data_IF_842967931302
#
_entry.id   IF_842967931302
#
_cell.length_a   1.000
_cell.length_b   1.000
_cell.length_c   1.000
_cell.angle_alpha   90.00
_cell.angle_beta   90.00
_cell.angle_gamma   90.00
#
_symmetry.space_group_name_H-M   'P 1'
#
loop_
_entity.id
_entity.type
_entity.pdbx_description
1 polymer ?
2 non-polymer ?
3 water ?
#
# COMPACT_ATOMS: atom_id res chain seq x y z
N UNK A 2 27.03 -15.59 6.39
CA UNK A 2 26.53 -16.92 6.04
C UNK A 2 25.01 -16.99 6.22
N UNK A 3 24.32 -15.98 5.69
CA UNK A 3 22.89 -15.74 5.91
C UNK A 3 21.96 -16.82 5.37
N UNK A 4 21.00 -17.21 6.20
CA UNK A 4 19.92 -18.10 5.78
C UNK A 4 18.79 -17.32 5.16
N UNK A 5 18.41 -17.67 3.94
CA UNK A 5 17.35 -16.98 3.24
C UNK A 5 16.39 -17.96 2.61
N UNK A 6 15.12 -17.84 2.94
CA UNK A 6 14.11 -18.76 2.47
C UNK A 6 12.96 -17.97 1.90
N UNK A 7 12.37 -18.46 0.81
CA UNK A 7 11.25 -17.77 0.19
C UNK A 7 10.05 -18.68 0.08
N UNK A 8 9.01 -18.42 0.86
CA UNK A 8 7.74 -19.11 0.68
C UNK A 8 7.00 -18.46 -0.47
N UNK A 9 6.66 -19.22 -1.49
CA UNK A 9 6.13 -18.64 -2.72
C UNK A 9 5.22 -19.64 -3.41
N UNK A 10 4.62 -19.20 -4.50
CA UNK A 10 3.74 -20.02 -5.35
C UNK A 10 4.00 -19.58 -6.79
N UNK A 11 4.36 -20.52 -7.67
CA UNK A 11 5.09 -20.18 -8.89
C UNK A 11 4.41 -19.13 -9.80
N UNK A 12 3.06 -19.10 -9.92
CA UNK A 12 2.57 -18.10 -10.88
C UNK A 12 2.25 -16.74 -10.26
N UNK A 13 2.64 -16.54 -9.00
CA UNK A 13 2.36 -15.30 -8.29
C UNK A 13 3.22 -14.16 -8.74
N UNK A 14 2.59 -13.09 -9.21
CA UNK A 14 3.33 -11.88 -9.62
C UNK A 14 4.04 -11.27 -8.42
N UNK A 15 3.38 -11.33 -7.27
CA UNK A 15 3.94 -10.79 -6.04
C UNK A 15 5.19 -11.57 -5.63
N UNK A 16 5.12 -12.89 -5.71
CA UNK A 16 6.31 -13.72 -5.46
C UNK A 16 7.45 -13.41 -6.42
N UNK A 17 7.11 -13.25 -7.71
CA UNK A 17 8.12 -12.96 -8.73
C UNK A 17 8.93 -11.71 -8.39
N UNK A 18 8.27 -10.75 -7.77
CA UNK A 18 8.96 -9.54 -7.33
C UNK A 18 10.14 -9.86 -6.46
N UNK A 19 9.91 -10.74 -5.50
CA UNK A 19 10.95 -11.03 -4.52
C UNK A 19 12.02 -11.88 -5.18
N UNK A 20 11.57 -12.86 -5.97
CA UNK A 20 12.44 -13.62 -6.89
C UNK A 20 13.35 -12.70 -7.70
N UNK A 21 12.78 -11.73 -8.43
CA UNK A 21 13.68 -10.82 -9.14
C UNK A 21 14.64 -10.09 -8.18
N UNK A 22 14.13 -9.56 -7.06
CA UNK A 22 14.97 -8.71 -6.22
C UNK A 22 16.16 -9.48 -5.63
N UNK A 23 15.93 -10.73 -5.26
CA UNK A 23 16.99 -11.57 -4.69
C UNK A 23 18.07 -11.90 -5.74
N UNK A 24 17.59 -12.25 -6.94
CA UNK A 24 18.49 -12.48 -8.08
C UNK A 24 19.35 -11.26 -8.37
N UNK A 25 18.73 -10.10 -8.52
CA UNK A 25 19.47 -8.87 -8.77
C UNK A 25 20.61 -8.63 -7.79
N UNK A 26 20.41 -9.06 -6.55
CA UNK A 26 21.36 -8.78 -5.49
C UNK A 26 22.36 -9.94 -5.35
N UNK A 27 22.14 -10.97 -6.16
CA UNK A 27 22.91 -12.19 -6.08
C UNK A 27 22.79 -12.91 -4.75
N UNK A 28 21.59 -12.95 -4.18
CA UNK A 28 21.40 -13.64 -2.91
C UNK A 28 20.94 -15.07 -3.15
N UNK A 29 21.73 -16.01 -2.67
CA UNK A 29 21.39 -17.41 -2.79
C UNK A 29 20.31 -17.72 -1.75
N UNK A 30 19.27 -18.44 -2.17
CA UNK A 30 18.15 -18.71 -1.29
C UNK A 30 17.38 -19.98 -1.60
N UNK A 31 16.68 -20.51 -0.60
CA UNK A 31 15.84 -21.68 -0.80
C UNK A 31 14.43 -21.26 -1.16
N UNK A 32 13.99 -21.68 -2.35
CA UNK A 32 12.61 -21.48 -2.78
C UNK A 32 11.79 -22.62 -2.25
N UNK A 33 10.57 -22.31 -1.83
CA UNK A 33 9.68 -23.27 -1.21
C UNK A 33 8.27 -23.04 -1.71
N UNK A 34 7.72 -24.03 -2.41
CA UNK A 34 6.42 -23.89 -3.05
C UNK A 34 5.24 -24.15 -2.11
N UNK A 35 4.28 -23.26 -2.08
CA UNK A 35 3.09 -23.47 -1.26
C UNK A 35 1.89 -23.83 -2.12
N UNK A 36 1.05 -24.69 -1.56
CA UNK A 36 -0.22 -25.00 -2.14
C UNK A 36 -1.17 -24.09 -1.40
N UNK A 37 -1.65 -23.05 -2.07
CA UNK A 37 -2.49 -22.08 -1.39
C UNK A 37 -3.87 -22.63 -1.05
N UNK A 38 -4.19 -23.84 -1.52
CA UNK A 38 -5.46 -24.42 -1.12
C UNK A 38 -5.25 -25.35 0.07
N UNK A 39 -3.99 -25.61 0.38
CA UNK A 39 -3.59 -26.31 1.60
C UNK A 39 -2.34 -25.69 2.19
N UNK A 40 -2.53 -24.54 2.85
CA UNK A 40 -1.40 -23.74 3.28
C UNK A 40 -0.62 -24.49 4.35
N UNK A 41 0.70 -24.48 4.26
CA UNK A 41 1.53 -25.14 5.24
C UNK A 41 1.42 -24.56 6.64
N UNK A 42 1.70 -25.38 7.65
CA UNK A 42 1.78 -24.83 9.02
C UNK A 42 2.82 -23.71 9.11
N UNK A 43 3.94 -23.89 8.42
CA UNK A 43 5.00 -22.89 8.36
C UNK A 43 4.51 -21.52 7.85
N UNK A 44 3.71 -21.51 6.80
CA UNK A 44 3.20 -20.25 6.24
C UNK A 44 2.24 -19.59 7.20
N UNK A 45 1.43 -20.43 7.86
CA UNK A 45 0.45 -19.92 8.80
C UNK A 45 1.14 -19.31 10.04
N UNK A 46 2.33 -19.80 10.37
CA UNK A 46 3.09 -19.23 11.48
C UNK A 46 3.84 -18.00 11.08
N UNK A 47 4.27 -17.92 9.82
CA UNK A 47 5.12 -16.82 9.40
C UNK A 47 4.31 -15.65 8.91
N UNK A 48 3.13 -15.93 8.38
CA UNK A 48 2.23 -14.87 7.97
C UNK A 48 0.84 -15.06 8.58
N UNK A 49 0.75 -14.96 9.92
CA UNK A 49 -0.54 -15.14 10.58
C UNK A 49 -1.56 -14.09 10.17
N UNK A 50 -1.19 -12.83 9.93
CA UNK A 50 -2.31 -11.93 9.68
C UNK A 50 -2.88 -12.06 8.24
N UNK A 51 -2.05 -12.21 7.22
CA UNK A 51 -2.62 -12.23 5.86
C UNK A 51 -2.74 -13.64 5.29
N UNK A 52 -1.89 -14.55 5.75
CA UNK A 52 -1.84 -15.94 5.28
C UNK A 52 -1.60 -16.03 3.78
N UNK A 53 -0.66 -15.22 3.30
CA UNK A 53 -0.36 -15.13 1.89
C UNK A 53 1.12 -15.30 1.58
N UNK A 54 1.42 -15.58 0.32
CA UNK A 54 2.79 -15.52 -0.13
C UNK A 54 2.93 -14.26 -0.98
N UNK A 55 4.16 -13.78 -1.21
CA UNK A 55 5.42 -14.36 -0.74
C UNK A 55 5.65 -14.07 0.74
N UNK A 56 6.46 -14.91 1.39
CA UNK A 56 7.04 -14.60 2.68
C UNK A 56 8.55 -14.78 2.55
N UNK A 57 9.29 -13.72 2.76
CA UNK A 57 10.73 -13.83 2.83
C UNK A 57 11.11 -14.17 4.27
N UNK A 58 11.86 -15.25 4.46
CA UNK A 58 12.31 -15.60 5.78
C UNK A 58 13.83 -15.48 5.86
N UNK A 59 14.30 -14.50 6.61
CA UNK A 59 15.71 -14.17 6.65
C UNK A 59 16.27 -14.43 8.04
N UNK A 60 17.23 -15.34 8.13
CA UNK A 60 17.75 -15.82 9.40
C UNK A 60 16.64 -16.20 10.38
N UNK A 61 15.56 -16.71 9.83
CA UNK A 61 14.47 -17.22 10.61
C UNK A 61 13.35 -16.25 10.88
N UNK A 62 13.51 -15.00 10.49
CA UNK A 62 12.47 -13.98 10.75
C UNK A 62 11.72 -13.63 9.48
N UNK A 63 10.39 -13.61 9.54
CA UNK A 63 9.63 -13.35 8.31
C UNK A 63 9.46 -11.86 7.95
N UNK A 64 9.34 -11.59 6.65
CA UNK A 64 9.00 -10.28 6.10
C UNK A 64 7.91 -10.54 5.06
N UNK A 65 6.70 -10.05 5.32
CA UNK A 65 5.55 -10.30 4.47
C UNK A 65 5.25 -9.03 3.67
N UNK A 66 4.46 -9.16 2.59
CA UNK A 66 4.14 -8.11 1.61
C UNK A 66 5.34 -7.83 0.72
N UNK A 67 5.18 -8.20 -0.55
CA UNK A 67 6.31 -8.28 -1.51
C UNK A 67 7.15 -7.00 -1.60
N UNK A 68 6.52 -5.86 -1.86
CA UNK A 68 7.32 -4.64 -2.00
C UNK A 68 7.97 -4.20 -0.68
N UNK A 69 7.37 -4.56 0.45
CA UNK A 69 8.03 -4.34 1.73
C UNK A 69 9.25 -5.27 1.80
N UNK A 70 9.11 -6.49 1.32
CA UNK A 70 10.22 -7.43 1.38
C UNK A 70 11.33 -6.99 0.40
N UNK A 71 10.97 -6.39 -0.72
CA UNK A 71 11.97 -5.85 -1.63
C UNK A 71 12.75 -4.70 -1.00
N UNK A 72 12.05 -3.78 -0.32
CA UNK A 72 12.78 -2.70 0.35
C UNK A 72 13.71 -3.23 1.46
N UNK A 73 13.25 -4.25 2.17
CA UNK A 73 14.07 -4.91 3.15
C UNK A 73 15.35 -5.45 2.53
N UNK A 74 15.18 -6.22 1.45
CA UNK A 74 16.30 -6.75 0.69
C UNK A 74 17.26 -5.61 0.31
N UNK A 75 16.71 -4.58 -0.33
CA UNK A 75 17.48 -3.38 -0.68
C UNK A 75 18.23 -2.76 0.50
N UNK A 76 17.56 -2.61 1.63
CA UNK A 76 18.21 -1.95 2.77
C UNK A 76 19.25 -2.84 3.45
N UNK A 77 19.05 -4.16 3.42
CA UNK A 77 19.99 -5.07 4.08
C UNK A 77 21.20 -5.43 3.23
N UNK A 78 20.94 -5.73 1.96
CA UNK A 78 22.00 -5.96 0.99
C UNK A 78 22.24 -4.68 0.20
N UNK A 79 22.58 -3.64 0.94
CA UNK A 79 22.71 -2.30 0.40
C UNK A 79 24.11 -2.11 -0.17
N UNK A 80 24.88 -3.19 -0.08
CA UNK A 80 26.26 -3.23 -0.48
C UNK A 80 26.35 -2.83 -1.98
N UNK A 81 25.53 -3.45 -2.84
CA UNK A 81 25.51 -3.03 -4.25
C UNK A 81 24.16 -3.25 -4.92
N UNK A 82 24.12 -2.93 -6.21
CA UNK A 82 22.92 -3.00 -7.04
C UNK A 82 21.70 -2.34 -6.46
N UNK A 83 21.74 -1.00 -6.31
CA UNK A 83 20.65 -0.23 -5.71
C UNK A 83 19.34 -0.39 -6.48
N UNK A 84 18.30 -0.85 -5.79
CA UNK A 84 16.98 -0.99 -6.40
C UNK A 84 16.10 0.26 -6.18
N UNK A 85 16.52 1.16 -5.29
CA UNK A 85 15.78 2.41 -5.11
C UNK A 85 16.76 3.56 -5.23
N UNK A 86 16.30 4.71 -5.77
CA UNK A 86 17.09 5.94 -5.81
C UNK A 86 17.53 6.33 -4.41
N UNK A 87 18.64 7.05 -4.29
CA UNK A 87 19.10 7.52 -2.98
C UNK A 87 18.44 8.86 -2.56
N UNK A 88 18.06 9.67 -3.55
CA UNK A 88 17.39 10.95 -3.33
C UNK A 88 15.99 10.73 -2.77
N UNK A 89 15.69 11.40 -1.65
CA UNK A 89 14.37 11.26 -1.05
C UNK A 89 13.20 11.57 -1.98
N UNK A 90 13.28 12.63 -2.77
CA UNK A 90 12.16 12.94 -3.63
C UNK A 90 12.01 11.85 -4.69
N UNK A 91 13.11 11.47 -5.34
CA UNK A 91 13.09 10.40 -6.35
C UNK A 91 12.57 9.11 -5.73
N UNK A 92 13.05 8.78 -4.53
CA UNK A 92 12.60 7.57 -3.85
C UNK A 92 11.10 7.61 -3.57
N UNK A 93 10.61 8.79 -3.16
CA UNK A 93 9.18 9.00 -2.99
C UNK A 93 8.39 8.66 -4.27
N UNK A 94 8.88 9.16 -5.40
CA UNK A 94 8.21 8.93 -6.68
C UNK A 94 8.25 7.44 -7.07
N UNK A 95 9.40 6.84 -6.90
CA UNK A 95 9.55 5.41 -7.12
C UNK A 95 8.55 4.64 -6.27
N UNK A 96 8.44 5.04 -5.01
CA UNK A 96 7.45 4.42 -4.12
C UNK A 96 6.05 4.62 -4.61
N UNK A 97 5.78 5.84 -5.10
CA UNK A 97 4.47 6.17 -5.65
C UNK A 97 4.00 5.27 -6.80
N UNK A 98 4.91 5.02 -7.73
CA UNK A 98 4.56 4.28 -8.96
C UNK A 98 4.47 2.77 -8.67
N UNK A 99 5.36 2.26 -7.82
CA UNK A 99 5.22 0.90 -7.32
C UNK A 99 3.89 0.70 -6.61
N UNK A 100 3.49 1.70 -5.84
CA UNK A 100 2.20 1.69 -5.16
C UNK A 100 1.07 1.68 -6.19
N UNK A 101 1.28 2.45 -7.27
CA UNK A 101 0.27 2.54 -8.31
C UNK A 101 0.02 1.16 -8.91
N UNK A 102 1.11 0.45 -9.18
CA UNK A 102 1.03 -0.93 -9.65
C UNK A 102 0.20 -1.76 -8.68
N UNK A 103 0.55 -1.69 -7.39
CA UNK A 103 -0.16 -2.46 -6.36
C UNK A 103 -1.65 -2.12 -6.35
N UNK A 104 -1.98 -0.85 -6.50
CA UNK A 104 -3.38 -0.45 -6.51
C UNK A 104 -4.18 -1.04 -7.68
N UNK A 105 -3.57 -1.07 -8.86
CA UNK A 105 -4.33 -1.28 -10.09
C UNK A 105 -4.21 -2.65 -10.76
N UNK A 106 -2.96 -3.08 -11.01
CA UNK A 106 -2.75 -4.07 -12.06
C UNK A 106 -3.42 -5.40 -11.71
N UNK A 107 -3.07 -5.99 -10.56
CA UNK A 107 -3.60 -7.31 -10.22
C UNK A 107 -5.13 -7.36 -10.17
N UNK A 108 -5.73 -6.31 -9.62
CA UNK A 108 -7.16 -6.28 -9.35
C UNK A 108 -8.00 -6.06 -10.59
N UNK A 109 -7.60 -5.09 -11.41
CA UNK A 109 -8.22 -4.92 -12.71
C UNK A 109 -8.01 -6.23 -13.48
N UNK A 110 -6.79 -6.74 -13.43
CA UNK A 110 -6.48 -8.00 -14.05
C UNK A 110 -7.46 -9.10 -13.69
N UNK A 111 -7.75 -9.25 -12.40
CA UNK A 111 -8.65 -10.31 -11.94
C UNK A 111 -10.06 -10.06 -12.46
N UNK A 112 -10.48 -8.80 -12.44
CA UNK A 112 -11.79 -8.45 -12.97
C UNK A 112 -11.87 -8.86 -14.45
N UNK A 113 -10.81 -8.56 -15.20
CA UNK A 113 -10.78 -8.87 -16.61
C UNK A 113 -11.04 -10.36 -16.88
N UNK A 114 -10.47 -11.26 -16.07
CA UNK A 114 -10.68 -12.68 -16.33
C UNK A 114 -11.71 -13.36 -15.45
N UNK A 115 -12.47 -12.59 -14.67
CA UNK A 115 -13.50 -13.17 -13.81
C UNK A 115 -14.86 -12.55 -14.05
N UNK A 116 -14.87 -11.24 -14.28
CA UNK A 116 -16.09 -10.48 -14.38
C UNK A 116 -16.71 -10.63 -15.76
N UNK A 117 -17.96 -10.17 -15.89
CA UNK A 117 -18.83 -10.63 -16.95
C UNK A 117 -19.32 -9.54 -17.90
N UNK A 118 -19.77 -8.43 -17.35
CA UNK A 118 -20.63 -7.55 -18.12
C UNK A 118 -19.86 -6.41 -18.71
N UNK A 119 -20.40 -5.22 -18.53
CA UNK A 119 -19.67 -4.00 -18.81
C UNK A 119 -18.91 -3.65 -17.54
N UNK A 120 -19.06 -4.48 -16.52
CA UNK A 120 -18.08 -4.48 -15.45
C UNK A 120 -16.73 -4.89 -16.04
N UNK A 121 -16.76 -5.95 -16.84
CA UNK A 121 -15.56 -6.41 -17.52
C UNK A 121 -15.06 -5.37 -18.50
N UNK A 122 -16.00 -4.71 -19.16
CA UNK A 122 -15.64 -3.69 -20.15
C UNK A 122 -15.03 -2.48 -19.45
N UNK A 123 -15.51 -2.21 -18.25
CA UNK A 123 -14.96 -1.12 -17.45
C UNK A 123 -13.54 -1.45 -17.00
N UNK A 124 -13.39 -2.67 -16.47
CA UNK A 124 -12.09 -3.16 -16.00
C UNK A 124 -11.04 -3.07 -17.10
N UNK A 125 -11.44 -3.49 -18.30
CA UNK A 125 -10.56 -3.47 -19.45
C UNK A 125 -10.14 -2.05 -19.74
N UNK A 126 -11.09 -1.12 -19.60
CA UNK A 126 -10.80 0.27 -19.86
C UNK A 126 -9.75 0.79 -18.91
N UNK A 127 -9.98 0.59 -17.61
CA UNK A 127 -9.07 1.10 -16.58
C UNK A 127 -7.71 0.44 -16.67
N UNK A 128 -7.70 -0.86 -16.97
CA UNK A 128 -6.46 -1.62 -17.11
C UNK A 128 -5.55 -0.93 -18.14
N UNK A 129 -6.08 -0.65 -19.32
CA UNK A 129 -5.26 -0.05 -20.38
C UNK A 129 -4.85 1.39 -20.04
N UNK A 130 -5.71 2.09 -19.33
CA UNK A 130 -5.36 3.44 -18.86
C UNK A 130 -4.16 3.42 -17.92
N UNK A 131 -4.18 2.45 -17.02
CA UNK A 131 -3.11 2.26 -16.07
C UNK A 131 -1.80 1.97 -16.79
N UNK A 132 -1.85 1.04 -17.73
CA UNK A 132 -0.64 0.69 -18.50
C UNK A 132 -0.10 1.90 -19.24
N UNK A 133 -1.02 2.71 -19.78
CA UNK A 133 -0.63 3.95 -20.44
C UNK A 133 0.09 4.92 -19.49
N UNK A 134 -0.53 5.18 -18.34
CA UNK A 134 0.09 6.01 -17.33
C UNK A 134 1.48 5.54 -16.98
N UNK A 135 1.62 4.24 -16.76
CA UNK A 135 2.95 3.67 -16.45
C UNK A 135 3.90 3.84 -17.60
N UNK A 136 3.36 3.63 -18.80
CA UNK A 136 4.11 3.78 -20.04
C UNK A 136 4.71 5.18 -20.16
N UNK A 137 3.89 6.21 -20.04
CA UNK A 137 4.48 7.54 -20.17
C UNK A 137 5.39 7.91 -18.99
N UNK A 138 5.19 7.30 -17.84
CA UNK A 138 6.14 7.51 -16.76
C UNK A 138 7.45 6.82 -17.09
N UNK A 139 7.40 5.68 -17.77
CA UNK A 139 8.63 5.11 -18.35
C UNK A 139 9.21 6.12 -19.35
N UNK A 140 10.53 6.19 -19.40
CA UNK A 140 11.23 7.14 -20.25
C UNK A 140 10.75 7.39 -21.69
N UNK A 141 11.42 6.87 -22.71
CA UNK A 141 12.40 5.80 -22.67
C UNK A 141 13.68 6.16 -21.91
N UNK A 142 13.74 5.59 -20.71
CA UNK A 142 14.96 5.09 -20.13
C UNK A 142 14.80 3.63 -20.52
N UNK A 143 15.88 2.85 -20.45
CA UNK A 143 15.75 1.43 -20.73
C UNK A 143 14.72 0.79 -19.80
N UNK A 144 14.87 1.09 -18.52
CA UNK A 144 14.01 0.55 -17.49
C UNK A 144 13.35 1.70 -16.70
N UNK A 145 12.32 1.39 -15.90
CA UNK A 145 11.79 2.39 -14.98
C UNK A 145 12.92 2.85 -14.05
N UNK A 146 13.83 1.93 -13.73
CA UNK A 146 14.96 2.23 -12.86
C UNK A 146 16.05 3.08 -13.49
N UNK A 147 15.88 3.44 -14.76
CA UNK A 147 16.92 4.12 -15.53
C UNK A 147 17.71 3.12 -16.36
N UNK A 148 19.01 3.05 -16.12
CA UNK A 148 19.88 2.12 -16.84
C UNK A 148 19.87 0.73 -16.21
N UNK A 149 19.44 0.65 -14.97
CA UNK A 149 19.33 -0.63 -14.31
C UNK A 149 17.88 -0.93 -13.93
N UNK A 150 17.59 -2.22 -13.75
CA UNK A 150 16.34 -2.61 -13.10
C UNK A 150 16.18 -1.82 -11.80
N UNK A 151 14.99 -1.27 -11.60
CA UNK A 151 14.68 -0.65 -10.33
C UNK A 151 13.40 -1.16 -9.71
N UNK A 152 13.06 -0.52 -8.59
CA UNK A 152 11.94 -0.89 -7.77
C UNK A 152 10.66 -1.03 -8.61
N UNK A 153 10.38 -0.06 -9.47
CA UNK A 153 9.15 -0.12 -10.26
C UNK A 153 9.14 -1.22 -11.35
N UNK A 154 10.31 -1.50 -11.94
CA UNK A 154 10.41 -2.62 -12.89
C UNK A 154 10.08 -3.91 -12.18
N UNK A 155 10.75 -4.11 -11.05
CA UNK A 155 10.51 -5.26 -10.20
C UNK A 155 9.04 -5.38 -9.78
N UNK A 156 8.44 -4.26 -9.45
CA UNK A 156 7.06 -4.26 -9.00
C UNK A 156 6.10 -4.67 -10.11
N UNK A 157 6.46 -4.31 -11.34
CA UNK A 157 5.53 -4.31 -12.47
C UNK A 157 5.69 -5.48 -13.45
N UNK A 158 6.93 -5.80 -13.81
CA UNK A 158 7.16 -6.76 -14.89
C UNK A 158 6.63 -8.18 -14.61
N UNK A 159 6.48 -8.59 -13.32
CA UNK A 159 5.89 -9.92 -13.21
C UNK A 159 4.51 -10.05 -13.85
N UNK A 160 3.75 -8.97 -13.97
CA UNK A 160 2.40 -9.07 -14.50
C UNK A 160 2.37 -9.37 -16.00
N UNK A 161 3.50 -9.15 -16.66
CA UNK A 161 3.69 -9.52 -18.05
C UNK A 161 3.30 -10.97 -18.27
N UNK A 162 3.83 -11.85 -17.42
CA UNK A 162 3.53 -13.27 -17.47
C UNK A 162 2.03 -13.55 -17.35
N UNK A 163 1.23 -12.52 -17.08
CA UNK A 163 -0.22 -12.69 -16.96
C UNK A 163 -0.94 -12.11 -18.20
N UNK A 164 -0.18 -11.49 -19.09
CA UNK A 164 -0.80 -10.76 -20.21
C UNK A 164 -1.60 -11.65 -21.17
N UNK A 165 -1.04 -12.81 -21.54
CA UNK A 165 -1.76 -13.73 -22.42
C UNK A 165 -3.13 -14.05 -21.86
N UNK A 166 -3.20 -14.35 -20.57
CA UNK A 166 -4.48 -14.67 -19.93
C UNK A 166 -5.44 -13.47 -19.93
N UNK A 167 -4.92 -12.27 -19.64
CA UNK A 167 -5.75 -11.08 -19.65
C UNK A 167 -6.36 -10.91 -21.04
N UNK A 168 -5.51 -10.99 -22.06
CA UNK A 168 -5.94 -10.83 -23.47
C UNK A 168 -6.94 -11.90 -23.96
N UNK A 169 -6.66 -13.17 -23.69
CA UNK A 169 -7.54 -14.23 -24.17
C UNK A 169 -8.90 -14.22 -23.49
N UNK A 170 -8.94 -13.82 -22.22
CA UNK A 170 -10.18 -13.83 -21.46
C UNK A 170 -10.86 -12.48 -21.46
N UNK A 171 -10.10 -11.42 -21.74
CA UNK A 171 -10.66 -10.09 -21.75
C UNK A 171 -11.08 -9.68 -23.13
N UNK A 172 -10.58 -10.41 -24.13
CA UNK A 172 -10.72 -10.06 -25.55
C UNK A 172 -10.06 -8.72 -25.74
N UNK A 173 -8.72 -8.74 -25.71
CA UNK A 173 -7.94 -7.54 -25.47
C UNK A 173 -6.57 -7.66 -26.13
N UNK A 174 -5.98 -6.54 -26.54
CA UNK A 174 -4.64 -6.63 -27.08
C UNK A 174 -3.73 -5.50 -26.62
N UNK A 175 -2.86 -5.81 -25.68
CA UNK A 175 -2.06 -4.79 -25.03
C UNK A 175 -1.03 -4.17 -25.96
N UNK A 176 -0.39 -4.97 -26.80
CA UNK A 176 0.65 -4.43 -27.69
C UNK A 176 0.07 -3.44 -28.71
N UNK A 177 -1.21 -3.61 -29.04
CA UNK A 177 -1.91 -2.61 -29.82
C UNK A 177 -1.77 -1.26 -29.11
N UNK A 178 -2.44 -1.15 -27.97
CA UNK A 178 -2.52 0.09 -27.21
C UNK A 178 -1.18 0.62 -26.71
N UNK A 179 -0.29 -0.28 -26.33
CA UNK A 179 0.93 0.12 -25.63
C UNK A 179 2.11 -0.68 -26.12
N UNK A 180 2.67 -0.27 -27.26
CA UNK A 180 3.84 -0.99 -27.79
C UNK A 180 5.13 -0.68 -27.02
N UNK A 181 5.24 0.54 -26.50
CA UNK A 181 6.41 0.94 -25.71
C UNK A 181 6.45 0.14 -24.41
N UNK A 182 5.26 -0.15 -23.87
CA UNK A 182 5.16 -0.98 -22.68
C UNK A 182 5.75 -2.35 -22.96
N UNK A 183 5.19 -3.02 -23.98
CA UNK A 183 5.58 -4.39 -24.31
C UNK A 183 7.06 -4.46 -24.66
N UNK A 184 7.56 -3.42 -25.32
CA UNK A 184 8.97 -3.37 -25.63
C UNK A 184 9.80 -3.38 -24.36
N UNK A 185 9.35 -2.63 -23.35
CA UNK A 185 10.10 -2.53 -22.08
C UNK A 185 10.10 -3.89 -21.39
N UNK A 186 8.92 -4.51 -21.34
CA UNK A 186 8.81 -5.85 -20.77
C UNK A 186 9.84 -6.77 -21.40
N UNK A 187 10.01 -6.64 -22.72
CA UNK A 187 10.92 -7.53 -23.43
C UNK A 187 12.37 -7.21 -23.11
N UNK A 188 12.71 -5.93 -22.96
CA UNK A 188 14.05 -5.57 -22.54
C UNK A 188 14.32 -6.20 -21.19
N UNK A 189 13.30 -6.21 -20.33
CA UNK A 189 13.46 -6.70 -18.97
C UNK A 189 13.75 -8.17 -18.99
N UNK A 190 12.97 -8.90 -19.79
CA UNK A 190 13.16 -10.33 -19.96
C UNK A 190 14.54 -10.75 -20.50
N UNK A 191 15.36 -9.79 -20.91
CA UNK A 191 16.73 -10.09 -21.33
C UNK A 191 17.67 -10.13 -20.14
N UNK A 192 17.27 -9.49 -19.04
CA UNK A 192 18.05 -9.57 -17.82
C UNK A 192 17.87 -10.99 -17.27
N UNK A 193 18.94 -11.59 -16.79
CA UNK A 193 18.83 -12.99 -16.41
C UNK A 193 18.07 -13.14 -15.08
N UNK A 194 18.17 -12.13 -14.22
CA UNK A 194 17.43 -12.10 -12.97
C UNK A 194 15.93 -12.12 -13.21
N UNK A 195 15.46 -11.43 -14.26
CA UNK A 195 14.04 -11.45 -14.62
C UNK A 195 13.61 -12.76 -15.27
N UNK A 196 14.50 -13.28 -16.12
CA UNK A 196 14.23 -14.49 -16.90
C UNK A 196 14.08 -15.75 -16.04
N UNK A 197 14.97 -15.94 -15.05
CA UNK A 197 14.83 -17.11 -14.15
C UNK A 197 13.60 -17.02 -13.27
N UNK A 198 13.16 -15.79 -13.01
CA UNK A 198 12.12 -15.56 -12.01
C UNK A 198 10.73 -15.69 -12.60
N UNK A 199 10.58 -15.40 -13.89
CA UNK A 199 9.24 -15.38 -14.49
C UNK A 199 8.95 -16.66 -15.24
N UNK A 200 7.81 -17.29 -14.96
CA UNK A 200 7.37 -18.39 -15.81
C UNK A 200 6.91 -17.86 -17.17
N UNK A 201 6.58 -18.79 -18.09
CA UNK A 201 6.07 -18.43 -19.41
C UNK A 201 4.61 -18.04 -19.33
N UNK A 202 4.18 -17.12 -20.19
CA UNK A 202 2.77 -16.74 -20.22
C UNK A 202 1.82 -17.90 -20.47
N UNK A 203 2.28 -18.89 -21.24
CA UNK A 203 1.43 -20.04 -21.53
C UNK A 203 1.17 -20.83 -20.25
N UNK A 204 2.24 -21.03 -19.48
CA UNK A 204 2.17 -21.77 -18.23
C UNK A 204 1.15 -21.10 -17.32
N UNK A 205 1.19 -19.76 -17.31
CA UNK A 205 0.30 -18.99 -16.47
C UNK A 205 -1.13 -19.01 -16.99
N UNK A 206 -1.28 -18.91 -18.31
CA UNK A 206 -2.62 -18.96 -18.91
C UNK A 206 -3.31 -20.26 -18.51
N UNK A 207 -2.54 -21.35 -18.56
CA UNK A 207 -3.07 -22.70 -18.29
C UNK A 207 -3.47 -22.79 -16.83
N UNK A 208 -2.65 -22.20 -15.98
CA UNK A 208 -2.98 -22.09 -14.57
C UNK A 208 -4.33 -21.36 -14.41
N UNK A 209 -4.48 -20.23 -15.08
CA UNK A 209 -5.69 -19.42 -14.90
C UNK A 209 -6.89 -20.12 -15.53
N UNK A 210 -6.66 -20.91 -16.58
CA UNK A 210 -7.79 -21.55 -17.24
C UNK A 210 -8.31 -22.63 -16.30
N UNK A 211 -7.43 -23.43 -15.70
CA UNK A 211 -7.88 -24.45 -14.75
C UNK A 211 -8.46 -23.80 -13.48
N UNK A 212 -7.93 -22.63 -13.12
CA UNK A 212 -8.46 -21.93 -11.97
C UNK A 212 -9.81 -21.33 -12.32
N UNK A 213 -9.96 -20.90 -13.56
CA UNK A 213 -11.16 -20.20 -13.99
C UNK A 213 -12.36 -21.12 -14.07
N UNK A 214 -12.10 -22.39 -14.41
CA UNK A 214 -13.17 -23.37 -14.52
C UNK A 214 -13.50 -23.99 -13.17
N UNK A 215 -12.52 -24.03 -12.26
CA UNK A 215 -12.79 -24.60 -10.95
C UNK A 215 -13.48 -23.52 -10.08
N UNK A 216 -13.42 -22.27 -10.53
CA UNK A 216 -14.39 -21.27 -10.11
C UNK A 216 -15.67 -21.47 -10.91
N UNK A 217 -16.73 -20.76 -10.56
CA UNK A 217 -17.99 -20.92 -11.25
C UNK A 217 -17.98 -20.34 -12.65
N UNK A 218 -16.89 -19.65 -12.99
CA UNK A 218 -16.79 -18.93 -14.25
C UNK A 218 -16.76 -19.91 -15.41
N UNK A 219 -17.49 -19.56 -16.47
CA UNK A 219 -17.63 -20.39 -17.66
C UNK A 219 -16.45 -20.24 -18.62
N UNK B 1 14.49 27.43 8.36
CA UNK B 1 13.06 27.46 8.04
C UNK B 1 12.83 27.91 6.58
N UNK B 2 13.91 28.01 5.80
CA UNK B 2 13.86 28.60 4.44
C UNK B 2 13.07 27.79 3.40
N UNK B 3 12.92 26.49 3.67
CA UNK B 3 12.15 25.56 2.84
C UNK B 3 10.68 25.95 2.71
N UNK B 4 10.12 25.77 1.52
CA UNK B 4 8.71 26.01 1.31
C UNK B 4 7.91 24.70 1.42
N UNK B 5 6.90 24.71 2.29
CA UNK B 5 6.13 23.50 2.53
C UNK B 5 4.64 23.80 2.53
N UNK B 6 3.91 23.19 1.61
CA UNK B 6 2.49 23.42 1.49
C UNK B 6 1.80 22.08 1.60
N UNK B 7 0.62 22.06 2.24
CA UNK B 7 -0.13 20.84 2.39
C UNK B 7 -1.54 21.01 1.82
N UNK B 8 -1.84 20.32 0.73
CA UNK B 8 -3.22 20.29 0.25
C UNK B 8 -3.93 19.22 1.04
N UNK B 9 -5.07 19.59 1.65
CA UNK B 9 -5.72 18.72 2.62
C UNK B 9 -7.21 19.03 2.71
N UNK B 10 -7.93 18.21 3.46
CA UNK B 10 -9.36 18.38 3.73
C UNK B 10 -9.58 17.96 5.17
N UNK B 11 -10.14 18.86 6.00
CA UNK B 11 -9.98 18.75 7.46
C UNK B 11 -10.40 17.38 8.09
N UNK B 12 -11.47 16.72 7.61
CA UNK B 12 -11.77 15.49 8.35
C UNK B 12 -11.05 14.23 7.85
N UNK B 13 -10.15 14.41 6.89
CA UNK B 13 -9.46 13.28 6.28
C UNK B 13 -8.43 12.70 7.22
N UNK B 14 -8.57 11.39 7.52
CA UNK B 14 -7.58 10.76 8.39
C UNK B 14 -6.21 10.66 7.71
N UNK B 15 -6.23 10.54 6.38
CA UNK B 15 -5.01 10.49 5.59
C UNK B 15 -4.24 11.81 5.67
N UNK B 16 -4.94 12.93 5.50
CA UNK B 16 -4.34 14.25 5.69
C UNK B 16 -3.76 14.41 7.09
N UNK B 17 -4.53 13.99 8.09
CA UNK B 17 -4.10 14.12 9.48
C UNK B 17 -2.75 13.47 9.71
N UNK B 18 -2.49 12.38 9.00
CA UNK B 18 -1.19 11.70 9.09
C UNK B 18 -0.07 12.68 8.81
N UNK B 19 -0.23 13.44 7.73
CA UNK B 19 0.83 14.33 7.30
C UNK B 19 0.91 15.50 8.26
N UNK B 20 -0.26 15.99 8.68
CA UNK B 20 -0.37 16.98 9.77
C UNK B 20 0.42 16.54 10.99
N UNK B 21 0.14 15.35 11.50
CA UNK B 21 0.94 14.87 12.63
C UNK B 21 2.45 14.85 12.30
N UNK B 22 2.82 14.34 11.13
CA UNK B 22 4.25 14.14 10.86
C UNK B 22 5.02 15.46 10.78
N UNK B 23 4.39 16.47 10.18
CA UNK B 23 5.01 17.79 10.06
C UNK B 23 5.18 18.45 11.45
N UNK B 24 4.11 18.41 12.25
CA UNK B 24 4.16 18.95 13.61
C UNK B 24 5.26 18.28 14.40
N UNK B 25 5.28 16.95 14.36
CA UNK B 25 6.24 16.18 15.14
C UNK B 25 7.69 16.48 14.75
N UNK B 26 7.90 16.95 13.53
CA UNK B 26 9.25 17.30 13.09
C UNK B 26 9.55 18.78 13.30
N UNK B 27 8.51 19.53 13.68
CA UNK B 27 8.62 20.96 13.89
C UNK B 27 8.73 21.73 12.60
N UNK B 28 8.01 21.27 11.57
CA UNK B 28 8.08 21.91 10.26
C UNK B 28 6.91 22.86 10.06
N UNK B 29 7.25 24.14 9.87
CA UNK B 29 6.26 25.16 9.63
C UNK B 29 5.78 25.04 8.19
N UNK B 30 4.47 25.07 8.01
CA UNK B 30 3.88 24.90 6.71
C UNK B 30 2.57 25.63 6.46
N UNK B 31 2.24 25.83 5.19
CA UNK B 31 0.95 26.40 4.84
C UNK B 31 -0.06 25.32 4.56
N UNK B 32 -1.13 25.31 5.35
CA UNK B 32 -2.26 24.40 5.13
C UNK B 32 -3.24 25.01 4.15
N UNK B 33 -3.72 24.20 3.21
CA UNK B 33 -4.63 24.68 2.19
C UNK B 33 -5.80 23.73 2.11
N UNK B 34 -7.00 24.24 2.32
CA UNK B 34 -8.20 23.42 2.38
C UNK B 34 -8.79 23.17 1.00
N UNK B 35 -9.04 21.91 0.67
CA UNK B 35 -9.68 21.60 -0.61
C UNK B 35 -11.14 21.26 -0.41
N UNK B 36 -11.95 21.64 -1.37
CA UNK B 36 -13.31 21.18 -1.41
C UNK B 36 -13.27 20.09 -2.45
N UNK B 37 -13.36 18.85 -1.99
CA UNK B 37 -13.18 17.71 -2.87
C UNK B 37 -14.35 17.53 -3.84
N UNK B 38 -15.42 18.30 -3.64
CA UNK B 38 -16.54 18.22 -4.59
C UNK B 38 -16.32 19.26 -5.67
N UNK B 39 -15.31 20.09 -5.47
CA UNK B 39 -14.88 21.08 -6.45
C UNK B 39 -13.35 21.26 -6.39
N UNK B 40 -12.63 20.25 -6.84
CA UNK B 40 -11.19 20.20 -6.64
C UNK B 40 -10.53 21.35 -7.35
N UNK B 41 -9.51 21.94 -6.72
CA UNK B 41 -8.80 23.07 -7.28
C UNK B 41 -7.98 22.67 -8.49
N UNK B 42 -7.70 23.63 -9.38
CA UNK B 42 -6.79 23.33 -10.49
C UNK B 42 -5.40 22.94 -9.99
N UNK B 43 -4.95 23.55 -8.89
CA UNK B 43 -3.67 23.20 -8.28
C UNK B 43 -3.64 21.72 -7.85
N UNK B 44 -4.72 21.24 -7.25
CA UNK B 44 -4.72 19.85 -6.79
C UNK B 44 -4.73 18.92 -7.98
N UNK B 45 -5.38 19.34 -9.05
CA UNK B 45 -5.47 18.49 -10.24
C UNK B 45 -4.15 18.45 -11.00
N UNK B 46 -3.41 19.55 -10.91
CA UNK B 46 -2.06 19.58 -11.45
C UNK B 46 -1.05 18.84 -10.60
N UNK B 47 -1.18 18.90 -9.27
CA UNK B 47 -0.19 18.27 -8.39
C UNK B 47 -0.46 16.79 -8.16
N UNK B 48 -1.71 16.37 -8.29
CA UNK B 48 -2.03 14.96 -8.16
C UNK B 48 -2.93 14.48 -9.31
N UNK B 49 -2.39 14.49 -10.55
CA UNK B 49 -3.14 14.02 -11.72
C UNK B 49 -3.52 12.56 -11.65
N UNK B 50 -2.65 11.70 -11.11
CA UNK B 50 -3.01 10.29 -11.11
C UNK B 50 -4.26 9.99 -10.24
N UNK B 51 -4.26 10.42 -8.97
CA UNK B 51 -5.34 10.01 -8.06
C UNK B 51 -6.34 11.12 -7.76
N UNK B 52 -5.90 12.37 -7.92
CA UNK B 52 -6.76 13.53 -7.67
C UNK B 52 -7.29 13.52 -6.26
N UNK B 53 -6.44 13.13 -5.32
CA UNK B 53 -6.83 13.03 -3.93
C UNK B 53 -5.94 13.89 -3.04
N UNK B 54 -6.37 14.10 -1.80
CA UNK B 54 -5.49 14.70 -0.82
C UNK B 54 -5.16 13.59 0.18
N UNK B 55 -4.11 13.76 1.00
CA UNK B 55 -3.25 14.94 1.06
C UNK B 55 -2.26 14.97 -0.10
N UNK B 56 -1.81 16.17 -0.43
CA UNK B 56 -0.63 16.35 -1.27
C UNK B 56 0.34 17.25 -0.51
N UNK B 57 1.52 16.72 -0.24
CA UNK B 57 2.59 17.54 0.30
C UNK B 57 3.34 18.19 -0.84
N UNK B 58 3.49 19.51 -0.81
CA UNK B 58 4.27 20.21 -1.81
C UNK B 58 5.49 20.86 -1.19
N UNK B 59 6.65 20.38 -1.58
CA UNK B 59 7.88 20.77 -0.94
C UNK B 59 8.79 21.45 -1.94
N UNK B 60 9.09 22.72 -1.70
CA UNK B 60 9.82 23.52 -2.66
C UNK B 60 9.25 23.43 -4.08
N UNK B 61 7.93 23.27 -4.16
CA UNK B 61 7.20 23.30 -5.40
C UNK B 61 6.87 21.93 -5.95
N UNK B 62 7.44 20.88 -5.36
CA UNK B 62 7.30 19.52 -5.86
C UNK B 62 6.34 18.68 -5.03
N UNK B 63 5.38 18.03 -5.68
CA UNK B 63 4.37 17.23 -4.97
C UNK B 63 4.87 15.84 -4.50
N UNK B 64 4.38 15.42 -3.33
CA UNK B 64 4.50 14.06 -2.85
C UNK B 64 3.11 13.60 -2.44
N UNK B 65 2.57 12.60 -3.14
CA UNK B 65 1.19 12.14 -2.93
C UNK B 65 1.24 10.82 -2.18
N UNK B 66 0.08 10.42 -1.64
CA UNK B 66 -0.10 9.22 -0.80
C UNK B 66 0.51 9.44 0.57
N UNK B 67 -0.35 9.48 1.58
CA UNK B 67 -0.01 10.02 2.90
C UNK B 67 1.22 9.34 3.53
N UNK B 68 1.21 8.03 3.65
CA UNK B 68 2.36 7.36 4.27
C UNK B 68 3.64 7.51 3.46
N UNK B 69 3.54 7.56 2.13
CA UNK B 69 4.71 7.87 1.31
C UNK B 69 5.21 9.29 1.67
N UNK B 70 4.29 10.22 1.90
CA UNK B 70 4.68 11.57 2.31
C UNK B 70 5.34 11.58 3.69
N UNK B 71 4.84 10.74 4.58
CA UNK B 71 5.38 10.65 5.91
C UNK B 71 6.81 10.10 5.86
N UNK B 72 7.05 9.08 5.03
CA UNK B 72 8.44 8.58 4.87
C UNK B 72 9.35 9.64 4.24
N UNK B 73 8.84 10.36 3.26
CA UNK B 73 9.57 11.48 2.69
C UNK B 73 9.97 12.48 3.77
N UNK B 74 8.97 12.91 4.56
CA UNK B 74 9.22 13.86 5.66
C UNK B 74 10.30 13.30 6.58
N UNK B 75 10.16 12.04 6.96
CA UNK B 75 11.15 11.36 7.77
C UNK B 75 12.54 11.38 7.15
N UNK B 76 12.64 11.06 5.86
CA UNK B 76 13.97 10.95 5.25
C UNK B 76 14.63 12.30 4.97
N UNK B 77 13.82 13.33 4.73
CA UNK B 77 14.38 14.66 4.43
C UNK B 77 14.73 15.45 5.69
N UNK B 78 13.83 15.45 6.67
CA UNK B 78 14.05 16.08 7.97
C UNK B 78 14.46 15.03 8.99
N UNK B 79 15.58 14.38 8.73
CA UNK B 79 16.00 13.22 9.51
C UNK B 79 16.99 13.57 10.61
N UNK B 80 17.21 14.86 10.84
CA UNK B 80 18.12 15.28 11.86
C UNK B 80 17.57 14.94 13.26
N UNK B 81 16.29 15.21 13.52
CA UNK B 81 15.74 14.82 14.81
C UNK B 81 14.39 14.12 14.66
N UNK B 82 13.95 13.52 15.77
CA UNK B 82 12.61 12.92 15.88
C UNK B 82 12.27 11.80 14.91
N UNK B 83 13.05 10.71 14.95
CA UNK B 83 12.82 9.59 14.03
C UNK B 83 11.40 9.00 14.14
N UNK B 84 10.70 8.95 13.01
CA UNK B 84 9.38 8.36 12.98
C UNK B 84 9.45 6.89 12.54
N UNK B 85 10.63 6.45 12.12
CA UNK B 85 10.81 5.06 11.72
C UNK B 85 12.08 4.54 12.36
N UNK B 86 12.10 3.25 12.71
CA UNK B 86 13.28 2.55 13.25
C UNK B 86 14.42 2.56 12.24
N UNK B 87 15.65 2.46 12.71
CA UNK B 87 16.78 2.43 11.77
C UNK B 87 17.16 1.00 11.37
N UNK B 88 16.78 0.02 12.19
CA UNK B 88 17.00 -1.39 11.87
C UNK B 88 16.12 -1.79 10.72
N UNK B 89 16.73 -2.31 9.63
CA UNK B 89 15.91 -2.70 8.47
C UNK B 89 14.76 -3.67 8.81
N UNK B 90 14.98 -4.65 9.66
CA UNK B 90 13.91 -5.58 10.02
C UNK B 90 12.80 -4.89 10.83
N UNK B 91 13.16 -4.12 11.87
CA UNK B 91 12.19 -3.34 12.62
C UNK B 91 11.40 -2.43 11.69
N UNK B 92 12.13 -1.78 10.76
CA UNK B 92 11.51 -0.88 9.81
C UNK B 92 10.54 -1.61 8.88
N UNK B 93 10.91 -2.82 8.49
CA UNK B 93 10.04 -3.64 7.68
C UNK B 93 8.72 -3.90 8.41
N UNK B 94 8.84 -4.22 9.70
CA UNK B 94 7.67 -4.49 10.52
C UNK B 94 6.80 -3.26 10.73
N UNK B 95 7.36 -2.06 10.91
CA UNK B 95 6.46 -0.90 11.09
C UNK B 95 5.83 -0.55 9.76
N UNK B 96 6.57 -0.72 8.66
CA UNK B 96 5.95 -0.66 7.32
C UNK B 96 4.79 -1.65 7.18
N UNK B 97 4.97 -2.86 7.72
CA UNK B 97 3.92 -3.86 7.63
C UNK B 97 2.65 -3.43 8.33
N UNK B 98 2.76 -2.91 9.57
CA UNK B 98 1.55 -2.59 10.35
C UNK B 98 0.88 -1.33 9.84
N UNK B 99 1.68 -0.33 9.47
CA UNK B 99 1.17 0.85 8.77
C UNK B 99 0.41 0.44 7.52
N UNK B 100 0.92 -0.56 6.81
CA UNK B 100 0.27 -1.08 5.62
C UNK B 100 -1.06 -1.74 6.00
N UNK B 101 -1.04 -2.50 7.08
CA UNK B 101 -2.25 -3.15 7.58
C UNK B 101 -3.36 -2.12 7.84
N UNK B 102 -2.99 -1.01 8.44
CA UNK B 102 -3.92 0.09 8.66
C UNK B 102 -4.53 0.57 7.35
N UNK B 103 -3.69 0.86 6.35
CA UNK B 103 -4.16 1.25 5.01
C UNK B 103 -5.11 0.23 4.39
N UNK B 104 -4.82 -1.06 4.54
CA UNK B 104 -5.68 -2.08 3.95
C UNK B 104 -7.08 -2.13 4.58
N UNK B 105 -7.15 -1.95 5.89
CA UNK B 105 -8.33 -2.29 6.69
C UNK B 105 -9.23 -1.13 7.15
N UNK B 106 -8.63 -0.17 7.83
CA UNK B 106 -9.40 0.67 8.74
C UNK B 106 -10.38 1.58 8.02
N UNK B 107 -9.92 2.33 7.02
CA UNK B 107 -10.79 3.25 6.31
C UNK B 107 -11.91 2.51 5.55
N UNK B 108 -11.58 1.38 4.95
CA UNK B 108 -12.52 0.67 4.09
C UNK B 108 -13.60 -0.06 4.88
N UNK B 109 -13.19 -0.84 5.88
CA UNK B 109 -14.13 -1.45 6.79
C UNK B 109 -14.95 -0.34 7.43
N UNK B 110 -14.24 0.70 7.86
CA UNK B 110 -14.86 1.85 8.44
C UNK B 110 -15.97 2.37 7.56
N UNK B 111 -15.67 2.57 6.28
CA UNK B 111 -16.65 3.14 5.36
C UNK B 111 -17.82 2.20 5.16
N UNK B 112 -17.54 0.90 5.17
CA UNK B 112 -18.60 -0.09 5.02
C UNK B 112 -19.56 0.04 6.20
N UNK B 113 -18.99 0.15 7.40
CA UNK B 113 -19.77 0.28 8.63
C UNK B 113 -20.83 1.38 8.54
N UNK B 114 -20.47 2.54 8.00
CA UNK B 114 -21.41 3.65 8.01
C UNK B 114 -22.14 3.89 6.70
N UNK B 115 -21.99 2.97 5.75
CA UNK B 115 -22.66 3.10 4.45
C UNK B 115 -23.53 1.91 4.09
N UNK B 116 -23.18 0.75 4.63
CA UNK B 116 -23.83 -0.49 4.20
C UNK B 116 -24.92 -0.95 5.17
N UNK B 117 -25.69 -1.94 4.73
CA UNK B 117 -26.79 -2.46 5.51
C UNK B 117 -26.64 -3.96 5.69
N UNK B 118 -27.36 -4.51 6.67
CA UNK B 118 -27.48 -5.94 6.85
C UNK B 118 -26.20 -6.70 7.14
N UNK B 119 -26.04 -7.85 6.47
CA UNK B 119 -24.91 -8.73 6.72
C UNK B 119 -23.62 -8.10 6.25
N UNK B 120 -23.69 -7.32 5.17
CA UNK B 120 -22.52 -6.63 4.68
C UNK B 120 -21.97 -5.71 5.78
N UNK B 121 -22.87 -4.99 6.42
CA UNK B 121 -22.53 -4.14 7.55
C UNK B 121 -22.12 -4.98 8.75
N UNK B 122 -22.73 -6.15 8.87
CA UNK B 122 -22.48 -7.00 10.02
C UNK B 122 -21.08 -7.60 9.92
N UNK B 123 -20.67 -7.92 8.70
CA UNK B 123 -19.37 -8.52 8.45
C UNK B 123 -18.28 -7.47 8.61
N UNK B 124 -18.53 -6.28 8.06
CA UNK B 124 -17.61 -5.17 8.19
C UNK B 124 -17.31 -4.89 9.65
N UNK B 125 -18.33 -5.01 10.50
CA UNK B 125 -18.18 -4.75 11.91
C UNK B 125 -17.23 -5.73 12.59
N UNK B 126 -17.39 -7.02 12.26
CA UNK B 126 -16.54 -8.03 12.89
C UNK B 126 -15.10 -7.84 12.46
N UNK B 127 -14.88 -7.70 11.16
CA UNK B 127 -13.53 -7.50 10.64
C UNK B 127 -12.90 -6.27 11.24
N UNK B 128 -13.70 -5.21 11.36
CA UNK B 128 -13.19 -3.97 11.94
C UNK B 128 -12.61 -4.22 13.35
N UNK B 129 -13.35 -4.96 14.17
CA UNK B 129 -12.92 -5.18 15.55
C UNK B 129 -11.71 -6.12 15.63
N UNK B 130 -11.67 -7.13 14.77
CA UNK B 130 -10.50 -8.00 14.65
C UNK B 130 -9.24 -7.20 14.29
N UNK B 131 -9.41 -6.31 13.34
CA UNK B 131 -8.30 -5.50 12.88
C UNK B 131 -7.75 -4.71 14.05
N UNK B 132 -8.65 -4.08 14.80
CA UNK B 132 -8.26 -3.29 15.96
C UNK B 132 -7.60 -4.14 17.03
N UNK B 133 -8.07 -5.37 17.17
CA UNK B 133 -7.50 -6.28 18.16
C UNK B 133 -6.08 -6.67 17.79
N UNK B 134 -5.88 -6.98 16.52
CA UNK B 134 -4.56 -7.27 16.00
C UNK B 134 -3.62 -6.08 16.29
N UNK B 135 -4.09 -4.88 15.99
CA UNK B 135 -3.27 -3.69 16.24
C UNK B 135 -2.99 -3.52 17.71
N UNK B 136 -4.04 -3.69 18.51
CA UNK B 136 -3.99 -3.64 19.96
C UNK B 136 -2.92 -4.62 20.46
N UNK B 137 -3.03 -5.86 20.00
CA UNK B 137 -2.06 -6.88 20.28
C UNK B 137 -0.60 -6.51 19.94
N UNK B 138 -0.36 -5.87 18.81
CA UNK B 138 1.00 -5.48 18.39
C UNK B 138 1.48 -4.29 19.24
N UNK B 139 0.54 -3.49 19.71
CA UNK B 139 0.92 -2.42 20.63
C UNK B 139 1.41 -3.03 21.93
N UNK B 140 0.62 -3.97 22.44
CA UNK B 140 0.79 -4.56 23.77
C UNK B 140 1.19 -3.57 24.84
N UNK B 141 2.37 -3.79 25.40
CA UNK B 141 3.00 -2.92 26.38
C UNK B 141 3.03 -1.46 25.95
N UNK B 142 4.20 -1.09 25.42
CA UNK B 142 4.54 0.21 24.83
C UNK B 142 3.58 1.39 25.00
N UNK B 143 4.14 2.51 25.42
CA UNK B 143 3.41 3.77 25.44
C UNK B 143 2.74 4.05 24.08
N UNK B 144 3.57 4.05 23.03
CA UNK B 144 3.09 4.22 21.66
C UNK B 144 3.51 3.04 20.80
N UNK B 145 2.94 2.91 19.61
CA UNK B 145 3.42 1.88 18.67
C UNK B 145 4.92 2.06 18.40
N UNK B 146 5.36 3.31 18.34
CA UNK B 146 6.76 3.60 18.10
C UNK B 146 7.68 3.44 19.30
N UNK B 147 7.20 2.75 20.34
CA UNK B 147 7.93 2.63 21.59
C UNK B 147 7.65 3.80 22.52
N UNK B 148 8.69 4.55 22.87
CA UNK B 148 8.53 5.68 23.79
C UNK B 148 8.09 6.97 23.09
N UNK B 149 8.35 7.07 21.79
CA UNK B 149 7.90 8.24 21.06
C UNK B 149 6.84 7.86 20.04
N UNK B 150 6.15 8.88 19.52
CA UNK B 150 5.28 8.66 18.38
C UNK B 150 6.06 8.03 17.24
N UNK B 151 5.49 7.01 16.62
CA UNK B 151 6.09 6.42 15.46
C UNK B 151 5.18 6.34 14.24
N UNK B 152 5.75 5.77 13.18
CA UNK B 152 5.10 5.64 11.90
C UNK B 152 3.71 5.03 12.05
N UNK B 153 3.60 3.92 12.77
CA UNK B 153 2.29 3.31 12.93
C UNK B 153 1.30 4.14 13.77
N UNK B 154 1.78 4.86 14.79
CA UNK B 154 0.90 5.75 15.55
C UNK B 154 0.32 6.80 14.61
N UNK B 155 1.23 7.39 13.84
CA UNK B 155 0.88 8.39 12.85
C UNK B 155 -0.11 7.87 11.83
N UNK B 156 0.11 6.64 11.39
CA UNK B 156 -0.77 6.05 10.39
C UNK B 156 -2.17 5.81 10.94
N UNK B 157 -2.24 5.44 12.22
CA UNK B 157 -3.44 4.85 12.80
C UNK B 157 -4.30 5.82 13.62
N UNK B 158 -3.67 6.70 14.40
CA UNK B 158 -4.45 7.49 15.36
C UNK B 158 -5.44 8.49 14.71
N UNK B 159 -5.20 8.93 13.45
CA UNK B 159 -6.26 9.82 12.95
C UNK B 159 -7.63 9.18 12.85
N UNK B 160 -7.68 7.85 12.76
CA UNK B 160 -8.97 7.18 12.59
C UNK B 160 -9.84 7.24 13.86
N UNK B 161 -9.18 7.45 15.00
CA UNK B 161 -9.86 7.70 16.27
C UNK B 161 -10.95 8.74 16.12
N UNK B 162 -10.62 9.85 15.46
CA UNK B 162 -11.58 10.94 15.25
C UNK B 162 -12.80 10.50 14.48
N UNK B 163 -12.78 9.27 13.96
CA UNK B 163 -13.90 8.76 13.16
C UNK B 163 -14.71 7.75 13.96
N UNK B 164 -14.25 7.44 15.17
CA UNK B 164 -14.84 6.38 15.98
C UNK B 164 -16.31 6.62 16.38
N UNK B 165 -16.65 7.83 16.82
CA UNK B 165 -18.03 8.19 17.14
C UNK B 165 -18.96 7.89 15.98
N UNK B 166 -18.53 8.25 14.78
CA UNK B 166 -19.31 7.96 13.58
C UNK B 166 -19.45 6.46 13.33
N UNK B 167 -18.36 5.71 13.52
CA UNK B 167 -18.43 4.27 13.33
C UNK B 167 -19.42 3.70 14.31
N UNK B 168 -19.18 3.94 15.60
CA UNK B 168 -20.05 3.49 16.69
C UNK B 168 -21.56 3.83 16.54
N UNK B 169 -21.90 5.07 16.20
CA UNK B 169 -23.30 5.45 16.08
C UNK B 169 -24.00 4.79 14.89
N UNK B 170 -23.39 4.87 13.71
CA UNK B 170 -24.00 4.30 12.52
C UNK B 170 -23.81 2.79 12.47
N UNK B 171 -22.81 2.31 13.19
CA UNK B 171 -22.52 0.89 13.18
C UNK B 171 -23.24 0.13 14.27
N UNK B 172 -23.76 0.84 15.25
CA UNK B 172 -24.35 0.24 16.46
C UNK B 172 -23.27 -0.59 17.14
N UNK B 173 -22.25 0.10 17.64
CA UNK B 173 -20.99 -0.52 17.95
C UNK B 173 -20.28 0.19 19.10
N UNK B 174 -19.49 -0.54 19.88
CA UNK B 174 -18.73 0.10 20.94
C UNK B 174 -17.33 -0.42 21.01
N UNK B 175 -16.37 0.42 20.65
CA UNK B 175 -14.99 -0.04 20.52
C UNK B 175 -14.33 -0.15 21.89
N UNK B 176 -14.69 0.72 22.82
CA UNK B 176 -14.00 0.73 24.11
C UNK B 176 -14.27 -0.53 24.91
N UNK B 177 -15.44 -1.12 24.71
CA UNK B 177 -15.73 -2.35 25.43
C UNK B 177 -14.83 -3.43 24.83
N UNK B 178 -14.81 -3.51 23.49
CA UNK B 178 -14.04 -4.54 22.81
C UNK B 178 -12.53 -4.36 22.94
N UNK B 179 -12.04 -3.13 22.90
CA UNK B 179 -10.59 -2.89 22.86
C UNK B 179 -10.22 -1.70 23.74
N UNK B 180 -10.19 -1.93 25.05
CA UNK B 180 -9.90 -0.90 26.04
C UNK B 180 -8.46 -0.38 25.96
N UNK B 181 -7.52 -1.27 25.71
CA UNK B 181 -6.12 -0.88 25.61
C UNK B 181 -5.92 0.00 24.35
N UNK B 182 -6.70 -0.28 23.31
CA UNK B 182 -6.68 0.55 22.13
C UNK B 182 -7.07 1.97 22.48
N UNK B 183 -8.28 2.14 23.05
CA UNK B 183 -8.78 3.49 23.32
C UNK B 183 -7.86 4.21 24.31
N UNK B 184 -7.23 3.45 25.18
CA UNK B 184 -6.26 4.05 26.08
C UNK B 184 -5.09 4.64 25.33
N UNK B 185 -4.58 3.91 24.33
CA UNK B 185 -3.42 4.35 23.56
C UNK B 185 -3.76 5.62 22.75
N UNK B 186 -4.93 5.61 22.15
CA UNK B 186 -5.40 6.76 21.40
C UNK B 186 -5.40 7.99 22.29
N UNK B 187 -5.86 7.79 23.53
CA UNK B 187 -5.98 8.90 24.46
C UNK B 187 -4.59 9.39 24.84
N UNK B 188 -3.65 8.46 24.97
CA UNK B 188 -2.27 8.86 25.25
C UNK B 188 -1.72 9.72 24.13
N UNK B 189 -2.08 9.35 22.90
CA UNK B 189 -1.59 10.07 21.72
C UNK B 189 -2.15 11.47 21.73
N UNK B 190 -3.43 11.58 22.08
CA UNK B 190 -4.10 12.88 22.10
C UNK B 190 -3.53 13.86 23.12
N UNK B 191 -2.64 13.38 23.99
CA UNK B 191 -1.97 14.24 24.97
C UNK B 191 -0.74 14.90 24.34
N UNK B 192 -0.30 14.36 23.20
CA UNK B 192 0.87 14.90 22.53
C UNK B 192 0.39 16.04 21.64
N UNK B 193 1.08 17.17 21.68
CA UNK B 193 0.57 18.38 21.03
C UNK B 193 0.47 18.23 19.50
N UNK B 194 1.47 17.59 18.90
CA UNK B 194 1.49 17.34 17.48
C UNK B 194 0.23 16.61 17.02
N UNK B 195 -0.26 15.69 17.86
CA UNK B 195 -1.50 14.97 17.59
C UNK B 195 -2.78 15.75 17.88
N UNK B 196 -2.81 16.44 19.00
CA UNK B 196 -3.99 17.21 19.42
C UNK B 196 -4.30 18.35 18.45
N UNK B 197 -3.25 19.03 17.99
CA UNK B 197 -3.41 20.16 17.07
C UNK B 197 -3.76 19.70 15.65
N UNK B 198 -3.53 18.42 15.36
CA UNK B 198 -3.74 17.89 14.02
C UNK B 198 -5.10 17.24 13.86
N UNK B 199 -5.61 16.65 14.94
CA UNK B 199 -6.89 15.94 14.87
C UNK B 199 -8.07 16.80 15.26
N UNK B 200 -9.11 16.81 14.43
CA UNK B 200 -10.39 17.40 14.84
C UNK B 200 -11.10 16.50 15.85
N UNK B 201 -12.06 17.05 16.56
CA UNK B 201 -12.87 16.32 17.53
C UNK B 201 -13.78 15.35 16.82
N UNK B 202 -14.08 14.23 17.46
CA UNK B 202 -14.97 13.24 16.88
C UNK B 202 -16.32 13.83 16.53
N UNK B 203 -16.77 14.79 17.33
CA UNK B 203 -18.11 15.34 17.13
C UNK B 203 -18.21 16.00 15.77
N UNK B 204 -17.22 16.86 15.43
CA UNK B 204 -17.25 17.54 14.14
C UNK B 204 -17.20 16.51 13.02
N UNK B 205 -16.38 15.48 13.18
CA UNK B 205 -16.31 14.43 12.18
C UNK B 205 -17.65 13.74 12.04
N UNK B 206 -18.32 13.48 13.17
CA UNK B 206 -19.60 12.78 13.14
C UNK B 206 -20.56 13.53 12.24
N UNK B 207 -20.62 14.85 12.45
CA UNK B 207 -21.59 15.70 11.76
C UNK B 207 -21.28 15.74 10.30
N UNK B 208 -19.99 15.70 9.99
CA UNK B 208 -19.56 15.68 8.62
C UNK B 208 -20.10 14.40 7.98
N UNK B 209 -19.88 13.27 8.65
CA UNK B 209 -20.36 11.98 8.14
C UNK B 209 -21.88 11.96 8.08
N UNK B 210 -22.53 12.64 9.03
CA UNK B 210 -23.99 12.63 9.04
C UNK B 210 -24.48 13.35 7.78
N UNK B 211 -24.01 14.58 7.54
CA UNK B 211 -24.37 15.31 6.31
C UNK B 211 -24.04 14.52 5.04
N UNK B 212 -23.03 13.66 5.12
CA UNK B 212 -22.61 12.89 3.97
C UNK B 212 -23.49 11.66 3.74
N UNK B 213 -24.00 11.06 4.81
CA UNK B 213 -24.87 9.90 4.67
C UNK B 213 -26.23 10.28 4.13
N UNK B 214 -26.73 11.43 4.57
CA UNK B 214 -27.99 11.98 4.08
C UNK B 214 -27.88 12.29 2.59
N UNK B 215 -26.79 12.93 2.19
CA UNK B 215 -26.54 13.18 0.77
C UNK B 215 -26.33 11.88 -0.04
N UNK B 216 -26.53 10.73 0.62
CA UNK B 216 -26.43 9.43 -0.03
C UNK B 216 -27.63 8.56 0.38
N UNK B 217 -27.56 8.03 1.61
CA UNK B 217 -28.50 7.03 2.10
C UNK B 217 -27.76 6.07 3.01
N UNK B 218 -28.46 5.15 3.68
CA UNK B 218 -29.91 4.94 3.56
C UNK B 218 -30.70 6.08 4.23
N UNK B 219 -30.45 6.30 5.52
CA UNK B 219 -30.88 7.52 6.17
C UNK B 219 -29.61 8.30 6.50
X LIG C 1 -0.14 -7.47 -1.01
X LIG C 1 0.50 -8.76 -1.24
X LIG C 1 1.90 -8.77 -1.79
X LIG C 1 2.76 -9.58 -1.08
X LIG C 1 2.44 -7.55 -2.16
X LIG C 1 -0.35 -9.72 -1.99
X LIG C 1 0.15 -11.12 -2.03
X LIG C 1 -0.81 -12.16 -2.54
X LIG C 1 -1.92 -11.81 -2.91
X LIG C 1 -0.33 -13.49 -2.77
X LIG C 1 -1.28 -14.50 -3.24
X LIG C 1 -1.77 -15.35 -2.12
X LIG C 1 -1.02 -15.77 -1.25
X LIG C 1 -0.89 -15.21 -4.51
X LIG C 1 -1.25 -14.37 -6.05
X LIG C 1 -3.20 -15.53 -1.95
X LIG C 1 -3.59 -16.31 -0.81
X LIG C 1 -5.05 -16.64 -0.66
X LIG C 1 -5.50 -16.56 0.65
X LIG C 1 -5.38 -17.80 -1.36
X LIG D 1 -4.21 6.30 -0.23
X LIG D 1 -4.43 7.73 0.08
X LIG D 1 -3.62 8.36 1.18
X LIG D 1 -2.98 9.54 0.82
X LIG D 1 -2.83 7.49 1.92
X LIG D 1 -5.88 8.04 0.23
X LIG D 1 -6.26 9.48 0.27
X LIG D 1 -7.74 9.75 0.21
X LIG D 1 -8.52 8.80 0.08
X LIG D 1 -8.21 11.09 0.25
X LIG D 1 -9.64 11.39 0.12
X LIG D 1 -9.85 12.07 -1.19
X LIG D 1 -9.04 12.94 -1.49
X LIG D 1 -10.25 12.10 1.28
X LIG D 1 -10.64 11.16 2.75
X LIG D 1 -10.96 11.72 -2.07
X LIG D 1 -11.08 12.50 -3.27
X LIG D 1 -12.09 12.15 -4.32
X LIG D 1 -11.93 10.89 -4.89
X LIG D 1 -13.39 12.48 -3.94
#
# INVERSE_FOLDING_TARGET
MSDEVVLLDFWPSPFGMRVRIALAEKGIKYEYKEEDLRNKSPLLLQMNPVHKKIPVLIHNGKPICESLIAVQYIEEVWNDRNPLLPSDPYQRAQTRFWADYVDKKIYDLGRKIWTSKGEEKEAAKKEFIEALKLLEEQLGDKTYFGGDNLGFVDIALVPFYTWFKAYETFGTLNIESECPKFIAWAKRCLQKESVAKSLPDQQKVYEFIMDLRKKLGIE
MSDEVVLLDFWPSPFGMRVRIALAEKGIKYEYKEEDLRNKSPLLLQMNPVHKKIPVLIHNGKPICESLIAVQYIEEVWNDRNPLLPSDPYQRAQTRFWADYVDKKIYDLGRKIWTSKGEEKEAAKKEFIEALKLLEEQLGDKTYFGGDNLGFVDIALVPFYTWFKAYETFGTLNIESECPKFIAWAKRCLQKESVAKSLPDQQKVYEFIMDLRKKLGIE
GSH N1 CA1 C1 O11 O12 CB1 CG1 CD1 OE1 N2 CA2 C2 O2 CB2 SG2 N3 CA3 C3 O31 O32
GSH N1 CA1 C1 O11 O12 CB1 CG1 CD1 OE1 N2 CA2 C2 O2 CB2 SG2 N3 CA3 C3 O31 O32
#
